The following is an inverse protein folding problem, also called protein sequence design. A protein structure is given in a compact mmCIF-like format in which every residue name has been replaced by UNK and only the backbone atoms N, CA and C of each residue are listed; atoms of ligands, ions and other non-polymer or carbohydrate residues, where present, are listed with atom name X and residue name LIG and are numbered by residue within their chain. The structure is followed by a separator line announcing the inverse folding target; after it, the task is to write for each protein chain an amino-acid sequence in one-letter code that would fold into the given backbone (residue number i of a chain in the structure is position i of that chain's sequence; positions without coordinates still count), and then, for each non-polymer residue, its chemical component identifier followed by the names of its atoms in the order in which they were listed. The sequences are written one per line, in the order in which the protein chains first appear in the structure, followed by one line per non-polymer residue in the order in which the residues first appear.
data_IF_962476934496
#
_entry.id   IF_962476934496
#
_cell.length_a   1.000
_cell.length_b   1.000
_cell.length_c   1.000
_cell.angle_alpha   90.00
_cell.angle_beta   90.00
_cell.angle_gamma   90.00
#
_symmetry.space_group_name_H-M   'P 1'
#
loop_
_entity.id
_entity.type
_entity.pdbx_description
1 polymer ?
#
# COMPACT_ATOMS: atom_id res chain seq x y z
N UNK A 1 -15.83 -6.99 -1.10
CA UNK A 1 -15.31 -8.19 -1.96
C UNK A 1 -14.28 -7.27 -2.53
N UNK A 2 -12.43 -7.22 -2.28
CA UNK A 2 -11.90 -7.10 -3.15
C UNK A 2 -11.77 -8.15 -4.55
N UNK A 3 -11.75 -7.38 -5.30
CA UNK A 3 -11.97 -7.95 -6.69
C UNK A 3 -9.98 -8.17 -6.91
N UNK A 4 -9.64 -9.35 -7.05
CA UNK A 4 -8.42 -9.94 -7.04
C UNK A 4 -7.85 -9.19 -8.37
N UNK A 5 -7.17 -8.78 -8.50
CA UNK A 5 -6.63 -8.03 -9.54
C UNK A 5 -5.41 -8.63 -10.28
N UNK A 6 -5.53 -10.03 -10.48
CA UNK A 6 -4.59 -10.98 -11.51
C UNK A 6 -5.16 -10.50 -12.99
N UNK A 7 -3.56 -10.56 -13.38
CA UNK A 7 -3.41 -10.09 -15.11
C UNK A 7 -2.86 -11.38 -15.66
N UNK A 8 -2.57 -11.01 -16.23
CA UNK A 8 -1.88 -12.10 -17.81
C UNK A 8 -0.31 -11.46 -17.55
N UNK A 9 0.08 -10.85 -17.60
CA UNK A 9 1.43 -10.82 -16.95
C UNK A 9 1.56 -10.91 -15.49
N UNK A 10 2.48 -12.08 -15.35
CA UNK A 10 2.66 -12.43 -13.46
C UNK A 10 2.83 -11.30 -13.13
N UNK A 11 2.11 -11.44 -11.83
CA UNK A 11 2.15 -10.08 -11.10
C UNK A 11 3.05 -11.00 -9.67
N UNK A 12 4.46 -10.07 -9.66
CA UNK A 12 5.81 -10.33 -9.22
C UNK A 12 5.57 -9.73 -7.63
N UNK A 13 4.98 -8.81 -7.72
CA UNK A 13 5.01 -7.87 -6.85
C UNK A 13 3.69 -7.18 -6.34
N UNK A 14 3.32 -6.73 -4.89
CA UNK A 14 2.46 -5.83 -4.42
C UNK A 14 2.87 -4.97 -3.29
N UNK A 15 2.82 -3.77 -3.42
CA UNK A 15 2.81 -3.01 -2.55
C UNK A 15 2.21 -3.05 -1.39
N UNK A 16 2.66 -2.84 -0.10
CA UNK A 16 2.36 -2.56 1.38
C UNK A 16 1.03 -1.86 1.18
N UNK A 17 0.00 -1.89 2.18
CA UNK A 17 -1.25 -1.38 3.21
C UNK A 17 -1.38 -1.11 4.44
N UNK A 18 -1.29 -0.04 4.62
CA UNK A 18 -1.29 0.16 6.26
C UNK A 18 -2.54 1.12 6.23
N UNK A 19 -3.34 1.07 7.27
CA UNK A 19 -4.01 2.38 7.87
C UNK A 19 -3.27 2.81 9.36
N UNK A 20 -3.22 3.95 9.38
CA UNK A 20 -2.51 4.76 10.20
C UNK A 20 -3.56 5.61 11.24
N UNK A 21 -3.82 5.07 12.52
CA UNK A 21 -4.72 6.33 13.06
C UNK A 21 -3.53 7.15 14.39
N UNK A 22 -4.31 8.47 13.87
CA UNK A 22 -3.63 9.60 15.10
C UNK A 22 -4.73 9.73 16.00
N UNK A 23 -4.66 9.53 17.48
CA UNK A 23 -5.42 9.59 18.12
C UNK A 23 -5.33 10.55 19.33
N UNK A 24 -6.23 11.90 19.54
CA UNK A 24 -5.33 13.22 20.47
C UNK A 24 -5.68 12.91 21.83
N UNK A 25 -4.96 12.91 22.22
CA UNK A 25 -5.59 12.82 24.07
C UNK A 25 -5.10 14.03 24.69
N UNK A 26 -4.85 15.07 23.81
CA UNK A 26 -4.45 16.56 24.54
C UNK A 26 -5.00 17.45 23.49
N UNK A 27 -4.72 18.56 23.85
CA UNK A 27 -5.25 19.83 23.18
C UNK A 27 -5.71 19.77 21.26
N UNK A 28 -6.32 20.07 21.30
CA UNK A 28 -6.87 20.40 20.03
C UNK A 28 -6.18 21.41 19.35
N UNK A 29 -5.73 22.22 19.48
CA UNK A 29 -4.55 23.07 18.94
C UNK A 29 -3.32 22.67 18.32
N UNK A 30 -2.70 21.31 19.21
CA UNK A 30 -1.44 20.79 18.80
C UNK A 30 -1.66 19.67 18.21
N UNK A 31 -2.98 18.69 17.75
CA UNK A 31 -3.48 18.03 17.23
C UNK A 31 -3.73 18.42 15.61
N UNK A 32 -4.23 19.78 15.73
CA UNK A 32 -4.57 20.33 14.31
C UNK A 32 -3.41 21.19 13.98
N UNK A 33 -2.22 21.63 14.58
CA UNK A 33 -1.18 21.86 14.16
C UNK A 33 -0.32 20.78 13.81
N UNK A 34 -0.51 19.87 13.80
CA UNK A 34 0.21 18.59 13.57
C UNK A 34 -0.61 18.24 12.40
N UNK A 35 -1.30 17.89 12.36
CA UNK A 35 -2.35 17.71 11.31
C UNK A 35 -1.96 18.17 9.91
N UNK A 36 -2.14 19.67 10.08
CA UNK A 36 -2.02 20.20 8.84
C UNK A 36 -0.56 20.69 8.78
N UNK A 37 0.27 20.65 9.75
CA UNK A 37 1.65 20.93 8.84
C UNK A 37 2.21 19.72 8.86
N UNK A 38 2.16 18.35 9.13
CA UNK A 38 3.01 17.27 8.76
C UNK A 38 2.16 16.31 7.77
N UNK A 39 0.75 16.59 7.58
CA UNK A 39 0.02 15.39 6.69
C UNK A 39 -0.69 16.55 5.87
N UNK A 40 -1.28 17.40 6.31
CA UNK A 40 -2.44 18.24 5.15
C UNK A 40 -1.35 19.13 3.71
N UNK A 41 -0.48 19.52 4.87
CA UNK A 41 0.69 20.51 3.93
C UNK A 41 1.45 20.06 3.39
N UNK A 42 1.87 18.56 3.63
CA UNK A 42 3.07 17.66 3.00
C UNK A 42 2.84 17.20 1.59
N UNK A 43 3.81 16.77 0.43
CA UNK A 43 3.43 16.30 -0.60
C UNK A 43 3.17 14.56 -0.13
N UNK A 44 2.29 13.72 -0.56
CA UNK A 44 1.86 12.64 -0.08
C UNK A 44 2.70 11.36 -0.28
N UNK A 45 4.26 12.08 -0.57
CA UNK A 45 5.53 10.88 0.09
C UNK A 45 5.37 10.21 1.43
N UNK A 46 5.04 11.41 2.39
CA UNK A 46 5.20 11.29 3.85
C UNK A 46 6.74 11.56 4.36
N UNK A 47 6.70 12.99 3.41
CA UNK A 47 8.80 13.20 4.03
C UNK A 47 8.61 14.12 5.22
N UNK A 48 7.48 14.81 5.33
CA UNK A 48 7.39 15.54 6.41
C UNK A 48 7.04 14.35 8.18
N UNK A 49 6.25 13.50 7.90
CA UNK A 49 6.44 12.08 8.33
C UNK A 49 7.81 11.59 8.70
N UNK A 50 8.88 11.59 7.79
CA UNK A 50 10.43 10.47 7.95
C UNK A 50 9.94 9.10 7.28
N UNK A 51 9.00 8.86 6.15
CA UNK A 51 8.45 7.80 6.04
C UNK A 51 8.68 8.01 4.69
N UNK A 52 8.99 8.85 3.64
CA UNK A 52 9.32 8.99 2.02
C UNK A 52 10.47 7.63 1.74
N UNK A 53 10.40 6.51 2.54
CA UNK A 53 10.98 5.30 1.89
C UNK A 53 10.26 5.94 -0.42
N UNK A 54 11.73 4.65 -0.98
CA UNK A 54 11.38 4.26 -2.16
C UNK A 54 12.19 2.81 -2.13
N UNK A 55 11.46 2.44 -3.55
CA UNK A 55 12.27 1.02 -4.00
C UNK A 55 12.26 1.45 -5.81
N UNK A 56 12.96 0.48 -5.93
CA UNK A 56 12.82 0.12 -7.93
C UNK A 56 12.00 -0.15 -8.41
N UNK A 57 11.08 -1.02 -7.93
CA UNK A 57 10.07 -1.96 -8.54
C UNK A 57 8.59 -0.88 -8.02
N UNK A 58 7.99 -0.30 -6.95
CA UNK A 58 6.96 0.16 -6.44
C UNK A 58 7.38 1.82 -6.59
N UNK A 59 8.74 2.24 -6.68
CA UNK A 59 8.63 3.54 -6.28
C UNK A 59 8.44 4.07 -5.15
N UNK A 60 8.20 5.53 -4.76
CA UNK A 60 7.96 5.70 -3.73
C UNK A 60 6.73 5.79 -2.48
N UNK A 61 6.54 6.43 -1.13
CA UNK A 61 5.84 6.16 -0.44
C UNK A 61 4.46 7.09 -0.96
N UNK A 62 3.18 6.20 -0.80
CA UNK A 62 2.51 7.47 -0.76
C UNK A 62 1.12 7.41 0.23
N UNK A 63 0.73 8.47 0.69
CA UNK A 63 -0.59 8.63 1.31
C UNK A 63 -1.62 9.09 0.71
N UNK A 64 -2.74 8.73 1.62
CA UNK A 64 -3.98 8.83 0.71
C UNK A 64 -5.26 8.52 1.64
N UNK A 65 -6.75 8.79 0.96
CA UNK A 65 -7.22 8.22 1.97
C UNK A 65 -7.46 8.81 3.79
N UNK A 66 -7.61 10.28 4.01
CA UNK A 66 -7.54 10.94 4.95
C UNK A 66 -8.93 11.02 5.46
N UNK A 67 -9.49 10.70 6.78
CA UNK A 67 -10.11 10.31 7.48
C UNK A 67 -10.08 11.18 8.71
N UNK A 68 -11.40 12.72 8.33
CA UNK A 68 -11.29 12.68 10.14
C UNK A 68 -12.51 11.85 10.97
N UNK A 69 -12.36 11.35 12.60
CA UNK A 69 -13.28 10.76 12.64
C UNK A 69 -13.22 10.99 14.32
N UNK A 70 -13.97 10.02 15.28
CA UNK A 70 -13.41 9.91 16.77
C UNK A 70 -13.42 8.32 17.31
N UNK A 71 -12.78 8.23 18.07
CA UNK A 71 -12.34 6.56 18.55
C UNK A 71 -12.04 7.16 20.17
N UNK A 72 -13.49 5.82 20.83
CA UNK A 72 -13.64 6.36 22.66
C UNK A 72 -13.24 7.80 22.84
N UNK A 73 -14.03 9.02 22.49
CA UNK A 73 -14.58 9.90 22.26
C UNK A 73 -13.70 11.10 22.43
N UNK A 74 -12.01 10.52 21.78
CA UNK A 74 -10.93 11.20 21.37
C UNK A 74 -11.42 11.70 19.86
N UNK A 75 -10.88 12.74 19.38
CA UNK A 75 -10.64 13.04 17.87
C UNK A 75 -9.45 12.28 17.22
N UNK A 76 -10.11 11.86 16.19
CA UNK A 76 -8.78 10.93 15.13
C UNK A 76 -8.72 11.08 13.90
N UNK A 77 -7.41 11.42 13.67
CA UNK A 77 -7.24 11.40 11.92
C UNK A 77 -6.52 9.95 11.42
N UNK A 78 -7.23 9.54 10.48
CA UNK A 78 -6.46 8.31 9.78
C UNK A 78 -6.03 8.54 8.70
N UNK A 79 -5.01 7.77 7.95
CA UNK A 79 -4.62 8.11 6.56
C UNK A 79 -4.03 6.37 6.44
N UNK A 80 -4.30 6.22 4.98
CA UNK A 80 -4.03 5.26 4.57
C UNK A 80 -2.38 5.11 3.52
N UNK A 81 -1.58 4.51 3.89
CA UNK A 81 -0.51 4.11 3.43
C UNK A 81 -0.28 3.49 2.41
N UNK A 82 0.37 3.51 1.01
CA UNK A 82 0.76 2.66 0.43
C UNK A 82 2.38 2.50 0.13
N UNK A 83 2.82 1.11 0.88
CA UNK A 83 4.42 1.80 1.06
C UNK A 83 4.95 0.67 0.06
N UNK A 84 6.42 0.97 -0.61
CA UNK A 84 7.21 -0.16 -0.78
C UNK A 84 7.79 -1.15 -0.12
N UNK A 85 8.35 -2.05 -0.73
CA UNK A 85 9.31 -2.56 -0.12
C UNK A 85 10.67 -2.64 0.74
N UNK A 86 10.42 -1.77 1.11
CA UNK A 86 11.68 -0.78 1.03
C UNK A 86 11.95 -0.92 2.92
N UNK A 87 11.01 -1.08 3.54
CA UNK A 87 11.22 -1.29 5.32
C UNK A 87 9.92 -2.11 5.77
N UNK A 88 9.77 -2.46 6.73
CA UNK A 88 8.61 -2.87 7.56
C UNK A 88 8.33 -1.93 7.79
N UNK A 89 6.45 -2.27 7.75
CA UNK A 89 5.50 -1.13 9.06
C UNK A 89 5.80 -1.07 9.97
N UNK A 90 6.47 -1.73 10.90
CA UNK A 90 7.08 -1.77 12.17
C UNK A 90 7.89 -0.73 12.56
N UNK A 91 8.68 -0.39 11.45
CA UNK A 91 10.01 0.64 11.54
C UNK A 91 9.30 2.39 11.11
N UNK A 92 8.20 1.83 9.70
CA UNK A 92 7.41 3.13 9.51
C UNK A 92 6.75 4.04 10.95
N UNK A 93 6.06 3.05 11.24
CA UNK A 93 5.14 3.57 12.55
C UNK A 93 6.51 4.54 13.53
N UNK A 94 7.21 3.73 14.07
CA UNK A 94 8.42 4.29 14.51
C UNK A 94 8.75 5.69 14.26
N UNK A 95 9.54 5.43 12.89
CA UNK A 95 10.05 7.02 12.19
C UNK A 95 8.82 7.72 12.53
N UNK A 96 7.57 7.32 12.22
CA UNK A 96 6.25 8.27 12.52
C UNK A 96 6.28 8.99 14.16
N UNK A 97 6.79 7.60 15.07
CA UNK A 97 6.54 8.43 16.49
C UNK A 97 7.61 9.50 16.71
N UNK A 98 8.83 9.30 16.12
CA UNK A 98 9.81 10.76 16.05
C UNK A 98 9.15 11.51 16.20
N UNK A 99 8.64 11.64 15.43
CA UNK A 99 8.28 13.82 14.98
C UNK A 99 6.61 13.78 15.44
N UNK A 100 5.68 13.04 16.20
CA UNK A 100 4.48 13.05 16.44
C UNK A 100 5.09 13.05 18.06
N UNK A 101 3.94 14.59 18.50
CA UNK A 101 3.78 15.08 19.79
C UNK A 101 3.30 14.01 20.61
N UNK A 102 3.85 13.84 21.99
CA UNK A 102 4.02 13.01 22.89
C UNK A 102 1.96 12.57 23.34
N UNK A 103 1.40 13.85 23.22
CA UNK A 103 -0.23 14.11 23.33
C UNK A 103 -1.22 13.16 21.95
N UNK A 104 -0.39 12.56 21.07
CA UNK A 104 -0.93 12.26 19.77
C UNK A 104 -0.83 10.38 19.87
N UNK A 105 -1.57 9.58 20.26
CA UNK A 105 -0.97 8.16 20.01
C UNK A 105 -1.31 7.67 18.32
N UNK A 106 -0.14 7.11 18.29
CA UNK A 106 0.04 6.77 16.55
C UNK A 106 -0.43 5.23 16.37
N UNK A 107 -1.63 4.64 16.20
CA UNK A 107 -2.06 3.21 15.83
C UNK A 107 -1.61 2.60 14.62
N UNK A 108 -1.63 1.40 14.64
CA UNK A 108 -1.23 0.91 12.99
C UNK A 108 -2.75 -0.31 13.11
N UNK A 109 -3.67 0.29 12.43
CA UNK A 109 -5.06 -0.33 13.03
C UNK A 109 -5.47 -1.28 11.97
N UNK A 110 -4.43 -1.37 10.77
CA UNK A 110 -4.75 -2.25 9.89
C UNK A 110 -3.31 -2.29 9.02
N UNK A 111 -2.44 -3.72 8.38
CA UNK A 111 -1.46 -3.75 7.96
C UNK A 111 -1.60 -5.22 6.75
N UNK A 112 -0.61 -4.85 5.20
CA UNK A 112 -0.81 -5.66 4.42
C UNK A 112 0.50 -5.47 3.84
N UNK A 113 0.98 -6.95 4.25
CA UNK A 113 2.98 -6.55 3.93
C UNK A 113 3.15 -6.28 2.62
N UNK A 114 3.64 -5.63 1.84
CA UNK A 114 4.06 -5.64 0.54
C UNK A 114 4.05 -7.38 0.33
N UNK A 115 4.32 -7.76 -1.12
CA UNK A 115 4.01 -9.12 -1.47
C UNK A 115 5.21 -8.75 -2.27
N UNK A 116 6.58 -9.83 -2.26
CA UNK A 116 7.83 -9.46 -3.42
C UNK A 116 8.26 -10.64 -3.69
N UNK A 117 8.47 -11.22 -4.70
CA UNK A 117 8.93 -12.34 -5.43
C UNK A 117 10.10 -11.40 -6.93
N UNK A 118 11.12 -12.97 -6.74
CA UNK A 118 11.93 -12.45 -7.91
C UNK A 118 11.60 -12.28 -8.93
N UNK A 119 11.77 -11.33 -9.92
CA UNK A 119 11.00 -11.87 -11.07
C UNK A 119 12.13 -12.61 -12.14
N UNK A 120 12.89 -13.48 -11.87
CA UNK A 120 13.45 -14.48 -12.62
C UNK A 120 13.81 -15.56 -12.04
N UNK A 121 12.18 -15.95 -10.52
CA UNK A 121 12.24 -17.10 -10.32
C UNK A 121 11.67 -18.39 -11.20
N UNK A 122 11.98 -19.38 -10.49
CA UNK A 122 11.11 -20.36 -11.13
C UNK A 122 10.22 -20.30 -11.34
N UNK A 123 9.01 -19.78 -10.44
CA UNK A 123 7.68 -19.56 -10.57
C UNK A 123 7.10 -18.99 -11.68
N UNK A 124 7.82 -17.77 -11.55
CA UNK A 124 7.28 -16.61 -12.51
C UNK A 124 7.71 -16.88 -13.88
N UNK A 125 9.31 -17.24 -14.38
CA UNK A 125 9.52 -17.92 -15.36
C UNK A 125 8.40 -18.50 -16.20
N UNK A 126 8.36 -20.05 -15.22
CA UNK A 126 7.22 -20.80 -15.84
C UNK A 126 5.89 -19.95 -16.06
N UNK A 127 5.36 -19.22 -15.61
CA UNK A 127 3.92 -18.64 -15.82
C UNK A 127 3.86 -17.97 -17.01
N UNK A 128 5.30 -17.29 -17.09
CA UNK A 128 5.42 -16.28 -17.82
C UNK A 128 5.68 -17.07 -19.42
N UNK A 129 6.16 -18.13 -19.76
CA UNK A 129 6.53 -18.89 -20.33
C UNK A 129 5.07 -19.86 -21.10
N UNK A 130 4.51 -20.07 -20.18
CA UNK A 130 3.25 -20.80 -20.45
C UNK A 130 1.96 -19.85 -21.18
N UNK A 131 2.08 -18.47 -20.77
CA UNK A 131 1.63 -17.24 -21.32
C UNK A 131 1.94 -17.46 -23.25
N UNK A 132 3.01 -17.54 -22.98
CA UNK A 132 3.93 -17.19 -24.50
C UNK A 132 4.28 -18.08 -25.49
N UNK A 133 3.84 -19.42 -24.63
CA UNK A 133 3.55 -20.19 -25.55
C UNK A 133 2.45 -20.94 -26.11
N UNK A 134 0.64 -20.53 -25.58
CA UNK A 134 -0.25 -20.13 -25.83
C UNK A 134 -0.70 -19.15 -26.77
N UNK A 135 -0.15 -17.81 -26.46
CA UNK A 135 -0.25 -16.41 -27.49
C UNK A 135 0.36 -16.22 -28.17
N UNK A 136 1.92 -16.65 -28.58
CA UNK A 136 2.95 -16.32 -28.88
C UNK A 136 3.11 -14.96 -28.58
N UNK A 137 3.61 -14.64 -27.58
CA UNK A 137 2.97 -13.30 -27.39
C UNK A 137 3.61 -13.32 -25.43
N UNK A 138 5.12 -13.17 -25.25
CA UNK A 138 5.91 -12.56 -23.77
C UNK A 138 5.53 -11.69 -23.58
N UNK A 139 5.02 -11.54 -22.09
CA UNK A 139 4.49 -10.62 -21.65
C UNK A 139 6.14 -10.52 -20.19
N UNK A 140 6.00 -9.13 -20.03
CA UNK A 140 7.06 -9.12 -18.77
C UNK A 140 6.50 -9.01 -17.54
N UNK A 141 7.03 -9.44 -16.35
CA UNK A 141 6.23 -9.67 -15.55
C UNK A 141 5.92 -8.27 -14.75
N UNK A 142 5.05 -8.18 -14.17
CA UNK A 142 4.54 -6.40 -13.44
C UNK A 142 4.38 -6.57 -11.65
N UNK A 143 4.67 -5.63 -11.17
CA UNK A 143 3.90 -5.37 -10.06
C UNK A 143 2.48 -5.00 -10.24
N UNK A 144 1.61 -5.07 -9.22
CA UNK A 144 0.43 -4.50 -8.94
C UNK A 144 -0.29 -3.18 -7.93
N UNK A 145 -0.99 -2.64 -8.08
CA UNK A 145 -1.29 -1.82 -6.69
C UNK A 145 -2.73 -1.68 -6.25
N UNK A 146 -3.39 -3.51 -6.89
CA UNK A 146 -4.56 -3.91 -6.26
C UNK A 146 -3.86 -4.55 -5.22
N UNK A 147 -4.78 -5.08 -5.03
CA UNK A 147 -4.64 -6.40 -3.45
C UNK A 147 -4.94 -7.39 -4.22
N UNK A 148 -4.33 -8.99 -4.06
CA UNK A 148 -4.52 -10.03 -4.41
C UNK A 148 -4.99 -11.00 -3.19
N UNK A 149 -5.05 -12.63 -3.72
CA UNK A 149 -5.18 -13.26 -2.39
C UNK A 149 -4.25 -13.59 -1.68
N UNK A 150 -2.38 -13.07 -2.89
CA UNK A 150 -1.25 -13.55 -2.25
C UNK A 150 -0.71 -12.58 -1.15
N UNK A 151 -1.80 -11.45 -0.89
CA UNK A 151 -1.61 -10.60 0.88
C UNK A 151 -1.35 -11.68 1.52
N UNK A 152 -2.55 -12.76 1.39
CA UNK A 152 -2.94 -13.62 2.51
C UNK A 152 -2.42 -15.37 2.87
N UNK A 153 -1.95 -15.50 1.57
CA UNK A 153 -1.62 -17.21 1.71
C UNK A 153 -0.61 -17.25 1.15
N UNK A 154 0.79 -17.53 1.44
CA UNK A 154 1.77 -17.73 1.51
C UNK A 154 2.28 -18.17 -0.21
N UNK A 155 3.37 -18.04 -0.82
CA UNK A 155 3.72 -18.62 -1.76
C UNK A 155 2.82 -19.42 -2.90
N UNK A 156 1.77 -18.09 -3.20
CA UNK A 156 1.06 -17.31 -4.53
C UNK A 156 1.29 -16.58 -4.88
N UNK A 157 1.27 -16.63 -6.50
CA UNK A 157 1.60 -16.17 -7.22
C UNK A 157 -0.02 -15.48 -8.22
N UNK A 158 -0.16 -13.88 -8.21
CA UNK A 158 -1.48 -13.65 -8.72
C UNK A 158 -0.98 -13.54 -10.31
N UNK A 159 -2.21 -14.40 -11.24
CA UNK A 159 -1.83 -14.61 -12.70
C UNK A 159 -3.65 -14.81 -12.75
N UNK A 160 -3.98 -14.45 -14.26
CA UNK A 160 -5.40 -14.40 -14.53
C UNK A 160 -5.32 -13.40 -15.56
N UNK A 161 -7.00 -12.96 -16.24
CA UNK A 161 -7.54 -13.04 -17.33
C UNK A 161 -7.09 -11.98 -17.79
N UNK A 162 -6.76 -10.25 -16.84
CA UNK A 162 -6.75 -9.21 -17.17
C UNK A 162 -5.58 -8.56 -17.89
N UNK A 163 -5.89 -8.49 -19.41
CA UNK A 163 -5.03 -7.94 -20.01
C UNK A 163 -4.22 -6.75 -20.46
N UNK A 164 -3.38 -6.26 -20.61
CA UNK A 164 -2.71 -5.38 -20.62
C UNK A 164 -3.43 -3.82 -20.90
N UNK A 165 -4.66 -4.07 -21.44
CA UNK A 165 -5.17 -3.01 -22.22
C UNK A 165 -6.61 -3.54 -21.99
N UNK A 166 -7.07 -2.85 -20.79
CA UNK A 166 -8.82 -3.06 -20.68
C UNK A 166 -8.78 -2.11 -19.45
N UNK A 167 -9.73 -0.72 -19.82
CA UNK A 167 -10.06 0.17 -18.63
C UNK A 167 -10.86 -0.85 -17.67
N UNK A 168 -10.51 -0.75 -16.44
CA UNK A 168 -11.99 -1.15 -15.37
C UNK A 168 -13.04 -0.48 -15.76
N UNK A 169 -14.14 -1.16 -16.81
CA UNK A 169 -15.39 -1.25 -16.09
C UNK A 169 -15.58 -1.94 -15.26
N UNK A 170 -15.60 -1.68 -13.86
CA UNK A 170 -16.64 -2.64 -13.10
C UNK A 170 -17.90 -2.01 -13.27
N UNK A 171 -18.88 -3.01 -13.74
CA UNK A 171 -20.23 -2.38 -14.43
C UNK A 171 -20.91 -2.31 -12.75
N UNK A 172 -20.62 -2.75 -11.58
CA UNK A 172 -21.54 -3.29 -10.11
C UNK A 172 -20.88 -2.26 -9.23
N UNK A 173 -21.37 -0.97 -9.37
CA UNK A 173 -22.14 -0.43 -8.58
C UNK A 173 -23.32 0.12 -8.48
N UNK A 174 -24.31 -0.18 -8.54
CA UNK A 174 -25.93 -0.11 -7.55
C UNK A 174 -26.09 0.44 -6.09
#
# INVERSE_FOLDING_TARGET
MVDADCKWPVVYGERGRALVQFVNHGSLDTFNAFVNEYILSSPTNGVKLGINVRDDDFGEMIMRGYKLGVIEENLMFQISLSYPNAKPISELIEMIKVVVPDSIEVICAHNWDPVFYDKESQEITLLTDAYEEVTGTRLLPVTTTGGTYAKIIPNIIAYGPSFPVSKRYCPFTR
#
